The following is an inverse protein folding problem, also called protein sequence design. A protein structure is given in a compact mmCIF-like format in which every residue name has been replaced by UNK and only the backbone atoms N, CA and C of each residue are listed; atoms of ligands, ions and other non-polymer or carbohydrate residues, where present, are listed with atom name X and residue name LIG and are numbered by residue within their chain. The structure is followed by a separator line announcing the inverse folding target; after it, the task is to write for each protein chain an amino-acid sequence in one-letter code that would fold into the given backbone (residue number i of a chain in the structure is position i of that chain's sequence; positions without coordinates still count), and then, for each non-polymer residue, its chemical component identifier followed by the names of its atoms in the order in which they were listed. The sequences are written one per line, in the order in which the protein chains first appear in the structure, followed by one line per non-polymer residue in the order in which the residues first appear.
data_IF_957208071996
#
_entry.id   IF_957208071996
#
_cell.length_a   1.000
_cell.length_b   1.000
_cell.length_c   1.000
_cell.angle_alpha   90.00
_cell.angle_beta   90.00
_cell.angle_gamma   90.00
#
_symmetry.space_group_name_H-M   'P 1'
#
loop_
_entity.id
_entity.type
_entity.pdbx_description
1 polymer ?
#
# COMPACT_ATOMS: atom_id res chain seq x y z
N UNK A 1 25.46 -22.53 9.19
CA UNK A 1 25.47 -21.64 10.14
C UNK A 1 24.59 -20.19 9.88
N UNK A 2 25.03 -19.57 8.22
CA UNK A 2 23.62 -18.59 8.35
C UNK A 2 22.35 -19.01 8.17
N UNK A 3 21.43 -20.36 7.62
CA UNK A 3 20.71 -20.64 7.40
C UNK A 3 19.98 -20.74 8.82
N UNK A 4 20.28 -21.55 9.54
CA UNK A 4 19.66 -21.42 11.22
C UNK A 4 19.90 -20.31 11.73
N UNK A 5 20.61 -19.29 11.57
CA UNK A 5 20.30 -17.84 11.93
C UNK A 5 19.03 -17.51 11.02
N UNK A 6 18.90 -17.26 9.81
CA UNK A 6 18.04 -16.76 9.18
C UNK A 6 16.75 -17.27 9.47
N UNK A 7 16.49 -18.38 9.83
CA UNK A 7 15.32 -19.10 9.81
C UNK A 7 14.94 -19.34 11.15
N UNK A 8 15.38 -19.13 12.00
CA UNK A 8 15.10 -19.24 13.60
C UNK A 8 14.68 -17.93 13.45
N UNK A 9 13.05 -17.81 14.07
CA UNK A 9 11.93 -16.97 14.84
C UNK A 9 12.15 -16.34 16.29
N UNK A 10 13.29 -16.87 17.00
CA UNK A 10 14.17 -16.65 18.21
C UNK A 10 15.34 -15.29 18.22
N UNK A 11 16.09 -15.38 16.97
CA UNK A 11 16.67 -14.38 16.43
C UNK A 11 16.03 -12.92 16.23
N UNK A 12 16.91 -11.87 16.21
CA UNK A 12 16.34 -10.61 16.26
C UNK A 12 16.00 -10.51 14.46
N UNK A 13 15.49 -9.37 14.53
CA UNK A 13 15.30 -9.41 12.44
C UNK A 13 16.39 -8.71 12.31
N UNK A 14 17.14 -8.26 13.15
CA UNK A 14 18.38 -7.42 12.31
C UNK A 14 19.16 -8.57 12.37
N UNK A 15 19.82 -9.57 13.07
CA UNK A 15 20.41 -10.34 12.95
C UNK A 15 20.07 -11.57 11.63
N UNK A 16 18.68 -11.78 11.72
CA UNK A 16 18.16 -12.76 10.44
C UNK A 16 18.05 -12.13 9.42
N UNK A 17 18.28 -10.35 8.88
CA UNK A 17 18.61 -9.90 8.20
C UNK A 17 20.29 -9.78 7.40
N UNK A 18 20.64 -9.54 8.40
CA UNK A 18 22.49 -9.45 8.44
C UNK A 18 22.49 -10.85 7.63
N UNK A 19 22.04 -12.49 8.60
CA UNK A 19 22.29 -13.57 7.99
C UNK A 19 22.15 -13.70 6.36
N UNK A 20 20.72 -13.69 6.15
CA UNK A 20 20.41 -12.95 4.70
C UNK A 20 21.29 -12.35 3.62
N UNK A 21 21.65 -11.12 3.88
CA UNK A 21 22.46 -10.61 3.48
C UNK A 21 24.00 -10.91 3.24
N UNK A 22 24.67 -11.58 4.17
CA UNK A 22 25.66 -12.44 4.39
C UNK A 22 25.47 -14.29 3.35
N UNK A 23 24.55 -14.22 2.86
CA UNK A 23 24.08 -15.91 1.96
C UNK A 23 24.76 -15.73 0.67
N UNK A 24 26.15 -16.67 0.35
CA UNK A 24 26.33 -17.24 -0.92
C UNK A 24 26.02 -17.79 -2.02
N UNK A 25 25.18 -18.67 -1.16
CA UNK A 25 24.24 -19.50 -1.85
C UNK A 25 23.06 -19.22 -2.38
N UNK A 26 22.94 -19.07 -3.51
CA UNK A 26 21.57 -18.33 -4.31
C UNK A 26 20.76 -19.39 -4.03
N UNK A 27 21.25 -20.93 -4.53
CA UNK A 27 19.77 -22.01 -4.04
C UNK A 27 19.28 -22.09 -2.68
N UNK A 28 20.45 -22.54 -1.72
CA UNK A 28 19.93 -22.26 -0.30
C UNK A 28 19.21 -20.84 -0.03
N UNK A 29 19.28 -19.94 -0.59
CA UNK A 29 18.78 -18.53 -0.50
C UNK A 29 16.98 -19.06 -0.75
N UNK A 30 16.72 -18.87 -2.19
CA UNK A 30 15.81 -19.21 -2.52
C UNK A 30 14.89 -19.90 -1.88
N UNK A 31 15.15 -21.49 -1.21
CA UNK A 31 15.00 -22.27 -0.46
C UNK A 31 14.20 -21.83 0.98
N UNK A 32 15.53 -20.69 1.91
CA UNK A 32 15.24 -19.91 2.69
C UNK A 32 14.09 -19.61 2.82
N UNK A 33 13.50 -18.16 1.54
CA UNK A 33 12.51 -17.60 1.23
C UNK A 33 11.38 -18.46 1.25
N UNK A 34 10.62 -19.05 1.45
CA UNK A 34 9.58 -20.02 1.29
C UNK A 34 9.25 -20.37 2.69
N UNK A 35 10.43 -20.27 3.52
CA UNK A 35 10.28 -20.75 5.18
C UNK A 35 10.00 -19.88 5.76
N UNK A 36 10.87 -18.11 5.36
CA UNK A 36 10.76 -16.90 5.99
C UNK A 36 9.00 -16.59 6.09
N UNK A 37 8.56 -16.41 7.52
CA UNK A 37 7.01 -15.17 7.69
C UNK A 37 7.15 -14.00 7.54
N UNK A 38 8.02 -13.44 7.51
CA UNK A 38 8.18 -11.86 7.75
C UNK A 38 8.40 -11.51 6.00
N UNK A 39 7.74 -10.32 6.18
CA UNK A 39 7.39 -9.95 4.25
C UNK A 39 8.70 -9.16 4.54
N UNK A 40 9.32 -8.66 5.05
CA UNK A 40 10.70 -7.38 5.30
C UNK A 40 12.01 -8.59 4.97
N UNK A 41 11.49 -9.53 5.57
CA UNK A 41 12.68 -10.93 5.67
C UNK A 41 12.54 -11.88 4.17
N UNK A 42 11.58 -12.02 4.03
CA UNK A 42 11.57 -12.63 2.27
C UNK A 42 12.14 -11.29 1.36
N UNK A 43 11.38 -9.74 1.14
CA UNK A 43 12.20 -9.26 0.53
C UNK A 43 13.39 -8.91 0.18
N UNK A 44 14.48 -8.95 1.83
CA UNK A 44 15.61 -8.65 1.53
C UNK A 44 16.11 -9.99 1.09
N UNK A 45 15.56 -11.25 0.95
CA UNK A 45 16.10 -12.63 0.29
C UNK A 45 16.17 -12.47 -1.44
N UNK A 46 14.28 -12.08 -1.49
CA UNK A 46 14.50 -11.59 -3.14
C UNK A 46 15.54 -10.65 -3.38
N UNK A 47 15.78 -9.52 -2.76
CA UNK A 47 16.91 -8.58 -3.39
C UNK A 47 17.98 -8.83 -3.95
N UNK A 48 18.68 -10.22 -2.69
CA UNK A 48 19.66 -10.80 -2.95
C UNK A 48 20.09 -11.91 -3.59
N UNK A 49 18.78 -12.13 -4.11
CA UNK A 49 18.47 -13.32 -5.59
C UNK A 49 19.35 -12.61 -6.34
N UNK A 50 20.39 -13.12 -7.46
CA UNK A 50 21.25 -12.38 -8.13
C UNK A 50 21.09 -12.91 -9.79
N UNK A 51 20.19 -13.82 -9.70
CA UNK A 51 19.58 -14.69 -11.11
C UNK A 51 18.45 -13.07 -11.27
N UNK A 52 18.41 -13.09 -12.36
CA UNK A 52 17.17 -12.47 -12.92
C UNK A 52 16.14 -12.96 -13.20
N UNK A 53 16.02 -13.94 -13.96
CA UNK A 53 15.17 -14.87 -14.65
C UNK A 53 14.40 -15.14 -13.09
N UNK A 54 14.99 -15.73 -12.15
CA UNK A 54 14.79 -16.59 -10.86
C UNK A 54 14.04 -15.55 -10.14
N UNK A 55 14.70 -14.49 -10.11
CA UNK A 55 14.12 -13.62 -9.11
C UNK A 55 12.61 -13.23 -9.42
N UNK A 56 12.37 -13.03 -11.00
CA UNK A 56 11.19 -12.75 -11.53
C UNK A 56 10.19 -13.63 -10.86
N UNK A 57 10.68 -15.21 -11.26
CA UNK A 57 9.60 -16.24 -11.16
C UNK A 57 9.37 -16.33 -9.41
N UNK A 58 10.15 -16.06 -8.60
CA UNK A 58 10.16 -15.71 -7.51
C UNK A 58 9.16 -14.93 -7.10
N UNK A 59 9.36 -13.21 -7.36
CA UNK A 59 8.66 -12.15 -6.91
C UNK A 59 6.65 -12.73 -7.51
N UNK A 60 7.20 -13.32 -8.74
CA UNK A 60 5.91 -13.77 -9.35
C UNK A 60 4.95 -14.86 -8.00
N UNK A 61 5.55 -15.75 -7.69
CA UNK A 61 5.25 -16.48 -6.82
C UNK A 61 4.90 -16.11 -5.29
N UNK A 62 5.75 -15.36 -5.16
CA UNK A 62 5.29 -14.29 -3.65
C UNK A 62 4.21 -13.61 -3.73
N UNK A 63 3.59 -13.05 -4.98
CA UNK A 63 2.83 -12.14 -5.13
C UNK A 63 1.25 -13.41 -5.25
N UNK A 64 1.43 -13.90 -5.90
CA UNK A 64 0.54 -15.31 -5.97
C UNK A 64 -0.15 -15.69 -4.90
N UNK A 65 1.15 -16.10 -3.86
CA UNK A 65 1.03 -16.72 -1.90
C UNK A 65 0.43 -15.38 -0.97
N UNK A 66 0.47 -14.15 -1.39
CA UNK A 66 -0.08 -12.91 -0.73
C UNK A 66 -1.66 -13.58 -0.78
N UNK A 67 -2.38 -13.70 -2.06
CA UNK A 67 -3.72 -13.50 -2.35
C UNK A 67 -4.02 -12.36 -3.00
N UNK A 68 -5.39 -12.45 -3.38
CA UNK A 68 -5.77 -10.79 -4.18
C UNK A 68 -5.38 -10.04 -3.09
N UNK A 69 -5.06 -8.56 -3.77
CA UNK A 69 -4.84 -7.60 -2.99
C UNK A 69 -5.81 -6.66 -2.38
N UNK A 70 -5.70 -6.02 -1.26
CA UNK A 70 -6.80 -5.30 -0.44
C UNK A 70 -8.20 -4.72 -1.21
N UNK A 71 -7.41 -4.38 -2.33
CA UNK A 71 -8.56 -3.85 -3.52
C UNK A 71 -9.54 -4.85 -4.16
N UNK A 72 -8.83 -5.89 -4.65
CA UNK A 72 -9.56 -6.61 -5.66
C UNK A 72 -10.10 -7.64 -4.09
N UNK A 73 -10.05 -7.82 -3.20
CA UNK A 73 -11.12 -8.73 -1.67
C UNK A 73 -12.13 -7.35 -1.79
N UNK A 74 -11.75 -6.23 -1.65
CA UNK A 74 -12.61 -5.33 -1.34
C UNK A 74 -14.31 -5.44 -2.68
N UNK A 75 -13.46 -5.39 -3.92
CA UNK A 75 -14.21 -5.89 -4.71
C UNK A 75 -15.23 -6.76 -5.06
N UNK A 76 -14.64 -7.75 -5.01
CA UNK A 76 -14.95 -9.34 -4.56
C UNK A 76 -16.11 -8.82 -3.13
N UNK A 77 -15.57 -8.19 -2.57
CA UNK A 77 -17.27 -8.58 -1.41
C UNK A 77 -18.11 -7.71 -1.82
N UNK A 78 -17.73 -6.54 -2.41
CA UNK A 78 -18.99 -5.42 -2.48
C UNK A 78 -19.73 -6.00 -3.71
N UNK A 79 -19.65 -7.21 -4.42
CA UNK A 79 -20.39 -7.63 -5.69
C UNK A 79 -21.16 -8.40 -4.27
N UNK A 80 -21.00 -8.47 -3.12
CA UNK A 80 -22.09 -9.86 -2.27
C UNK A 80 -22.29 -8.97 -0.89
N UNK A 81 -22.08 -7.62 -0.73
CA UNK A 81 -22.21 -6.74 0.64
C UNK A 81 -22.66 -5.21 -0.09
N UNK A 82 -23.48 -4.65 0.66
CA UNK A 82 -23.77 -3.11 0.16
C UNK A 82 -22.03 -2.30 0.20
N UNK A 83 -22.15 -2.10 -1.12
CA UNK A 83 -20.32 -1.48 -0.81
C UNK A 83 -20.46 0.00 0.10
N UNK A 84 -21.16 0.70 0.46
CA UNK A 84 -21.46 1.71 1.70
C UNK A 84 -20.80 0.74 3.08
N UNK A 85 -21.67 0.08 3.60
CA UNK A 85 -21.62 -0.94 4.59
C UNK A 85 -19.91 -1.54 4.30
N UNK A 86 -19.38 -1.90 3.40
CA UNK A 86 -18.65 -2.22 3.36
C UNK A 86 -17.29 -1.20 3.77
N UNK A 87 -17.55 0.19 2.83
CA UNK A 87 -16.97 1.04 3.14
C UNK A 87 -16.56 1.61 4.86
N UNK A 88 -18.10 1.21 5.47
CA UNK A 88 -17.91 1.60 7.29
C UNK A 88 -16.84 0.95 7.75
N UNK A 89 -17.06 -0.65 7.61
CA UNK A 89 -16.43 -1.62 7.84
C UNK A 89 -14.93 -1.52 7.87
N UNK A 90 -14.45 -0.90 6.14
CA UNK A 90 -12.87 -0.76 6.12
C UNK A 90 -12.70 0.09 6.81
N UNK A 91 -13.46 1.29 6.95
CA UNK A 91 -13.38 2.76 7.62
C UNK A 91 -12.41 2.91 9.53
N UNK A 92 -13.07 1.34 9.99
CA UNK A 92 -13.02 1.19 11.19
C UNK A 92 -11.58 0.79 11.21
N UNK A 93 -10.59 0.23 10.47
CA UNK A 93 -9.17 -0.03 10.34
C UNK A 93 -8.49 0.97 10.06
N UNK A 94 -8.14 2.42 11.03
CA UNK A 94 -7.80 3.26 10.66
C UNK A 94 -6.14 3.81 10.87
N UNK A 95 -5.40 3.78 9.88
CA UNK A 95 -4.17 4.12 9.81
C UNK A 95 -3.57 2.53 9.22
N UNK A 96 -4.66 1.67 8.39
CA UNK A 96 -4.12 0.63 7.17
C UNK A 96 -3.92 1.71 6.07
N UNK A 97 -2.94 1.33 5.64
CA UNK A 97 -2.86 1.66 3.87
C UNK A 97 -3.51 0.39 3.22
N UNK A 98 -3.48 -0.93 3.44
CA UNK A 98 -4.54 -1.49 2.78
C UNK A 98 -5.97 -1.09 3.05
N UNK A 99 -6.25 -0.78 3.71
CA UNK A 99 -7.84 -0.29 3.91
C UNK A 99 -8.06 1.23 3.19
N UNK A 100 -7.43 2.01 3.24
CA UNK A 100 -7.47 3.23 2.17
C UNK A 100 -7.47 3.02 1.31
N UNK A 101 -6.61 1.55 0.43
CA UNK A 101 -6.52 1.25 -0.96
C UNK A 101 -7.47 0.50 -1.09
N UNK A 102 -8.70 -0.13 -0.38
CA UNK A 102 -9.74 -0.71 -0.78
C UNK A 102 -10.68 0.35 -0.59
N UNK A 103 -10.85 1.22 0.20
CA UNK A 103 -11.98 2.52 -0.11
C UNK A 103 -11.47 2.91 -1.33
N UNK A 104 -10.39 3.40 -1.62
CA UNK A 104 -10.06 3.90 -3.06
C UNK A 104 -10.67 3.29 -3.91
N UNK A 105 -10.27 1.71 -3.85
CA UNK A 105 -11.09 0.63 -4.90
C UNK A 105 -12.85 0.94 -5.04
N UNK A 106 -13.45 0.64 -3.74
CA UNK A 106 -15.37 0.58 -3.51
C UNK A 106 -15.18 2.26 -4.14
N UNK A 107 -14.52 3.73 -4.37
CA UNK A 107 -14.91 4.61 -4.61
C UNK A 107 -14.87 4.54 -6.10
N UNK A 108 -13.87 3.78 -7.08
CA UNK A 108 -13.42 3.57 -8.35
C UNK A 108 -14.16 3.00 -8.92
N UNK A 109 -15.47 2.41 -8.44
CA UNK A 109 -16.13 1.47 -9.30
C UNK A 109 -15.92 0.13 -9.16
N UNK A 110 -16.08 -1.29 -9.00
CA UNK A 110 -16.44 -2.43 -9.94
C UNK A 110 -17.66 -2.57 -9.41
N UNK A 111 -18.78 -2.07 -8.70
CA UNK A 111 -20.03 -2.51 -8.15
C UNK A 111 -21.24 -1.02 -7.70
N UNK A 112 -20.36 0.01 -8.19
CA UNK A 112 -21.78 1.63 -7.58
C UNK A 112 -20.59 2.05 -6.95
N UNK A 113 -20.46 3.64 -7.32
CA UNK A 113 -19.82 4.70 -6.40
C UNK A 113 -20.27 4.75 -5.25
N UNK A 114 -19.33 4.49 -4.34
CA UNK A 114 -19.35 4.01 -2.38
C UNK A 114 -19.69 6.16 -2.25
N UNK A 115 -20.37 6.58 -1.87
CA UNK A 115 -20.40 7.68 -1.63
C UNK A 115 -19.60 8.24 -0.44
N UNK A 116 -20.01 6.82 0.64
CA UNK A 116 -19.08 6.60 1.85
C UNK A 116 -17.92 6.09 2.43
N UNK A 117 -17.32 5.65 0.95
CA UNK A 117 -16.19 5.40 0.95
C UNK A 117 -15.32 7.11 0.71
N UNK A 118 -15.77 7.83 -0.18
CA UNK A 118 -14.98 9.08 -0.70
C UNK A 118 -15.15 9.94 0.95
N UNK A 119 -15.84 9.78 1.47
CA UNK A 119 -16.33 10.55 2.75
C UNK A 119 -15.56 9.66 3.68
N UNK A 120 -15.44 8.90 3.90
CA UNK A 120 -14.48 8.51 4.93
C UNK A 120 -12.65 8.71 3.92
N UNK A 121 -12.29 8.79 2.55
CA UNK A 121 -11.26 9.02 2.33
C UNK A 121 -10.53 10.27 3.16
N UNK A 122 -11.69 11.39 2.22
CA UNK A 122 -11.68 12.86 3.05
C UNK A 122 -11.24 13.24 4.36
N UNK A 123 -12.13 11.97 5.31
CA UNK A 123 -11.96 12.23 6.74
C UNK A 123 -10.38 11.06 7.49
N UNK A 124 -9.87 10.43 6.27
CA UNK A 124 -8.30 10.24 6.47
C UNK A 124 -7.41 11.56 6.24
N UNK A 125 -7.31 12.28 5.13
CA UNK A 125 -7.19 13.77 4.98
C UNK A 125 -6.31 14.35 6.55
N UNK A 126 -6.91 13.81 7.59
CA UNK A 126 -7.01 14.56 8.81
C UNK A 126 -5.90 13.79 9.87
N UNK A 127 -5.60 12.09 9.40
CA UNK A 127 -5.04 11.32 9.64
C UNK A 127 -3.40 11.57 10.67
N UNK A 128 -2.68 11.35 11.28
CA UNK A 128 -1.62 11.70 12.01
C UNK A 128 0.12 10.98 11.55
N UNK A 129 -0.30 9.87 10.24
CA UNK A 129 0.67 9.48 9.91
C UNK A 129 0.45 10.21 8.51
N UNK A 130 1.27 10.55 7.85
CA UNK A 130 1.52 11.15 6.43
C UNK A 130 1.40 9.87 5.23
N UNK A 131 1.79 9.56 5.52
CA UNK A 131 1.66 7.90 4.54
C UNK A 131 0.13 8.03 4.21
N UNK A 132 -0.90 7.63 5.34
CA UNK A 132 -2.31 7.55 5.02
C UNK A 132 -3.08 8.88 4.22
N UNK A 133 -2.26 10.14 4.96
CA UNK A 133 -2.84 11.24 4.07
C UNK A 133 -2.49 11.54 3.08
N UNK A 134 -1.28 11.09 2.57
CA UNK A 134 -1.07 11.18 1.03
C UNK A 134 -1.81 9.67 0.22
N UNK A 135 -1.93 8.48 0.80
CA UNK A 135 -2.39 7.64 -0.15
C UNK A 135 -3.95 8.06 -0.43
N UNK A 136 -4.87 8.74 0.78
CA UNK A 136 -5.96 9.04 0.54
C UNK A 136 -6.38 10.18 -0.71
N UNK A 137 -4.92 11.24 -0.04
CA UNK A 137 -5.07 12.62 -0.86
C UNK A 137 -5.30 11.85 -2.98
N UNK A 138 -4.38 10.48 -2.65
CA UNK A 138 -3.70 9.78 -4.07
C UNK A 138 -5.48 9.47 -4.65
N UNK A 139 -5.99 8.72 -3.87
CA UNK A 139 -7.03 7.62 -4.33
C UNK A 139 -8.48 8.84 -3.99
N UNK A 140 -8.22 9.95 -3.65
CA UNK A 140 -9.29 10.75 -4.14
C UNK A 140 -9.52 11.46 -5.62
N UNK A 141 -8.00 11.75 -5.68
CA UNK A 141 -6.84 12.31 -7.24
C UNK A 141 -7.94 11.23 -8.05
N UNK A 142 -7.47 10.59 -8.02
CA UNK A 142 -7.91 8.96 -8.83
C UNK A 142 -9.41 8.77 -9.40
N UNK A 143 -10.33 9.22 -8.38
CA UNK A 143 -11.80 9.25 -8.58
C UNK A 143 -12.07 10.30 -8.89
N UNK A 144 -11.47 11.53 -9.63
CA UNK A 144 -12.35 12.63 -9.48
C UNK A 144 -12.97 13.49 -8.67
N UNK A 145 -12.88 12.96 -7.30
CA UNK A 145 -13.11 13.73 -6.05
C UNK A 145 -11.92 14.41 -4.67
N UNK A 146 -11.20 15.10 -5.44
CA UNK A 146 -9.83 15.92 -5.35
C UNK A 146 -10.79 16.97 -4.35
N UNK A 147 -10.24 17.13 -2.86
CA UNK A 147 -10.77 18.17 -2.20
C UNK A 147 -10.26 19.72 -2.34
N UNK A 148 -11.10 19.79 -3.56
CA UNK A 148 -10.52 21.17 -3.84
C UNK A 148 -10.54 22.19 -2.52
N UNK A 149 -11.56 21.98 -1.72
CA UNK A 149 -11.73 22.85 -0.60
C UNK A 149 -10.41 22.58 0.93
N UNK A 150 -9.63 21.93 0.51
CA UNK A 150 -8.56 21.50 1.46
C UNK A 150 -6.81 21.31 0.39
N UNK A 151 -7.16 21.81 -0.83
CA UNK A 151 -5.77 21.73 -1.65
C UNK A 151 -5.03 22.78 -1.20
N UNK A 152 -5.55 23.48 -1.15
CA UNK A 152 -4.87 25.34 -0.24
C UNK A 152 -4.02 24.78 0.87
N UNK A 153 -4.44 24.45 1.39
CA UNK A 153 -3.76 24.26 3.39
C UNK A 153 -3.24 23.29 2.81
N UNK A 154 -3.72 21.54 2.66
CA UNK A 154 -2.33 20.57 1.92
C UNK A 154 -1.34 21.21 1.77
N UNK A 155 -1.19 21.90 0.77
CA UNK A 155 -0.42 22.30 -0.16
C UNK A 155 1.18 23.01 0.82
N UNK A 156 0.31 24.24 1.57
CA UNK A 156 0.93 25.06 2.41
C UNK A 156 1.17 24.45 3.84
N UNK A 157 0.46 23.88 4.48
CA UNK A 157 0.86 23.72 5.91
C UNK A 157 0.95 22.03 6.30
N UNK A 158 0.34 21.15 5.56
CA UNK A 158 1.01 20.12 5.65
C UNK A 158 2.46 20.08 5.81
N UNK A 159 2.33 18.96 6.98
CA UNK A 159 3.78 19.02 7.80
C UNK A 159 4.75 17.80 7.02
N UNK A 160 4.03 16.87 6.04
CA UNK A 160 4.71 16.12 5.11
C UNK A 160 4.79 16.74 3.59
N UNK A 161 6.33 16.82 3.62
CA UNK A 161 6.69 17.65 2.33
C UNK A 161 6.27 16.71 0.99
N UNK A 162 5.84 15.56 1.04
CA UNK A 162 5.14 14.64 0.04
C UNK A 162 3.74 14.89 0.04
N UNK A 163 3.15 15.09 0.97
CA UNK A 163 1.59 15.74 0.66
C UNK A 163 1.85 16.93 -0.06
N UNK A 164 2.60 17.89 0.89
CA UNK A 164 2.41 19.30 -0.04
C UNK A 164 2.51 19.16 -1.21
N UNK A 165 3.56 18.85 -1.48
CA UNK A 165 4.47 18.58 -3.07
C UNK A 165 2.70 18.11 -3.99
N UNK A 166 2.01 17.16 -3.44
CA UNK A 166 1.64 16.48 -4.15
C UNK A 166 -0.02 17.45 -4.26
N UNK A 167 -0.32 17.90 -3.10
CA UNK A 167 -1.55 18.80 -3.45
C UNK A 167 -1.61 19.86 -4.02
N UNK A 168 -0.09 20.32 -3.90
CA UNK A 168 0.05 21.62 -4.87
C UNK A 168 0.43 21.34 -6.45
N UNK A 169 0.54 20.19 -6.95
CA UNK A 169 0.22 19.60 -7.90
C UNK A 169 -1.23 19.46 -8.56
N UNK A 170 -2.37 18.81 -7.68
CA UNK A 170 -3.28 18.71 -7.87
C UNK A 170 -3.97 20.14 -8.45
N UNK A 171 -3.99 21.13 -7.41
CA UNK A 171 -4.30 22.67 -7.24
C UNK A 171 -3.92 23.28 -8.40
N UNK A 172 -2.27 23.06 -9.30
CA UNK A 172 -1.59 23.52 -10.26
C UNK A 172 -3.05 23.07 -11.40
N UNK A 173 -2.78 21.59 -11.42
CA UNK A 173 -3.42 20.78 -12.59
C UNK A 173 -5.09 21.41 -12.52
N UNK A 174 -5.97 21.98 -11.72
CA UNK A 174 -7.49 22.46 -11.92
C UNK A 174 -7.16 23.84 -12.30
N UNK A 175 -6.54 24.77 -12.00
CA UNK A 175 -6.49 26.11 -12.38
C UNK A 175 -6.15 26.10 -13.96
N UNK A 176 -5.22 25.08 -14.53
CA UNK A 176 -5.08 24.88 -15.87
C UNK A 176 -6.37 24.54 -17.04
N UNK A 177 -7.13 23.80 -16.07
CA UNK A 177 -8.58 23.32 -16.47
C UNK A 177 -9.45 24.55 -17.10
N UNK A 178 -9.47 25.17 -16.08
CA UNK A 178 -10.40 26.25 -16.46
C UNK A 178 -9.85 27.42 -17.07
N UNK A 179 -8.96 27.34 -17.38
CA UNK A 179 -8.16 28.55 -18.59
C UNK A 179 -8.32 28.40 -20.13
N UNK A 180 -9.20 26.81 -20.53
CA UNK A 180 -9.31 26.42 -21.91
C UNK A 180 -10.42 26.20 -21.94
#
# INVERSE_FOLDING_TARGET
VLGGIAGDPDQSLTARRIAINMFADQAQLAELLSSLREPALREAALERIEDPDLKERLRLEEEAARGPAPEERALELAKKTDPDELAEMLGAFRGSPGAVRALGALASTAGGESTRAVEILRRQLKHARADIRLLALERLAAVGEAPSDLLGDLAEEDPDRGVRRFAASLAASETDGLRR
#
